data_IF_262669995782
#
_entry.id   IF_262669995782
#
_cell.length_a   1.000
_cell.length_b   1.000
_cell.length_c   1.000
_cell.angle_alpha   90.00
_cell.angle_beta   90.00
_cell.angle_gamma   90.00
#
_symmetry.space_group_name_H-M   'P 1'
#
loop_
_entity.id
_entity.type
_entity.pdbx_description
1 polymer ?
#
# COMPACT_ATOMS: atom_id res chain seq x y z
N UNK A 1 9.23 17.03 -7.74
CA UNK A 1 9.81 15.87 -7.51
C UNK A 1 8.65 15.17 -8.92
N UNK A 2 9.32 14.15 -9.24
CA UNK A 2 8.76 12.76 -10.40
C UNK A 2 8.10 12.14 -9.69
N UNK A 3 6.78 11.71 -10.14
CA UNK A 3 6.00 10.49 -10.10
C UNK A 3 6.75 9.17 -9.55
N UNK A 4 6.43 8.61 -8.28
CA UNK A 4 6.98 7.18 -7.79
C UNK A 4 6.34 6.26 -8.40
N UNK A 5 6.10 6.01 -9.43
CA UNK A 5 5.27 4.66 -10.20
C UNK A 5 5.41 3.68 -11.26
N UNK A 6 7.43 3.76 -10.72
CA UNK A 6 7.48 2.60 -11.50
C UNK A 6 8.25 1.65 -10.46
N UNK A 7 8.23 0.55 -10.51
CA UNK A 7 9.33 -0.18 -9.44
C UNK A 7 10.58 -0.50 -10.12
N UNK A 8 11.45 -0.47 -9.30
CA UNK A 8 12.78 0.27 -9.21
C UNK A 8 13.17 -1.39 -9.37
N UNK A 9 12.80 -2.94 -9.10
CA UNK A 9 13.08 -4.38 -8.76
C UNK A 9 12.76 -4.89 -10.54
N UNK A 10 11.51 -4.25 -10.74
CA UNK A 10 11.33 -5.36 -12.08
C UNK A 10 11.06 -4.25 -13.32
N UNK A 11 11.06 -3.05 -12.77
CA UNK A 11 10.65 -1.88 -14.16
C UNK A 11 9.15 -1.64 -14.24
N UNK A 12 8.12 -3.03 -13.72
CA UNK A 12 6.56 -2.38 -13.52
C UNK A 12 5.81 -0.92 -13.54
N UNK A 13 5.31 -0.25 -14.07
CA UNK A 13 5.06 1.13 -14.51
C UNK A 13 3.80 1.48 -13.99
N UNK A 14 2.67 0.73 -13.88
CA UNK A 14 1.23 1.23 -13.20
C UNK A 14 0.78 1.33 -11.62
N UNK A 15 2.32 1.87 -11.41
CA UNK A 15 1.79 2.14 -9.72
C UNK A 15 2.10 1.00 -8.94
N UNK A 16 2.04 1.12 -7.75
CA UNK A 16 1.73 0.00 -6.47
C UNK A 16 0.32 -0.09 -5.81
N UNK A 17 0.23 -1.49 -5.53
CA UNK A 17 -0.99 -1.44 -4.11
C UNK A 17 -0.19 -1.09 -3.08
N UNK A 18 -1.23 -0.65 -2.20
CA UNK A 18 -0.80 -0.51 -1.01
C UNK A 18 -1.36 -0.82 0.49
N UNK A 19 -0.37 -1.41 1.25
CA UNK A 19 -0.76 -2.25 2.38
C UNK A 19 -0.56 -1.63 3.45
N UNK A 20 -1.03 -2.09 4.92
CA UNK A 20 -0.56 -1.72 6.17
C UNK A 20 0.15 -2.84 6.90
N UNK A 21 1.14 -2.39 7.56
CA UNK A 21 1.98 -3.52 8.56
C UNK A 21 2.06 -2.74 9.83
N UNK A 22 2.15 -4.03 10.55
CA UNK A 22 1.76 -3.43 12.11
C UNK A 22 3.27 -2.75 12.51
N UNK A 23 3.54 -1.62 13.45
CA UNK A 23 4.64 -0.47 13.48
C UNK A 23 4.19 -0.06 15.11
N UNK A 24 5.16 -1.13 15.87
CA UNK A 24 4.68 -0.62 17.49
C UNK A 24 3.28 -0.78 17.94
N UNK A 25 2.86 0.52 18.25
CA UNK A 25 1.11 0.52 18.43
C UNK A 25 0.63 1.06 17.26
N UNK A 26 1.36 1.87 16.41
CA UNK A 26 0.99 2.19 15.33
C UNK A 26 0.64 1.27 14.23
N UNK A 27 0.54 1.95 12.74
CA UNK A 27 0.70 1.52 11.61
C UNK A 27 1.69 1.66 10.54
N UNK A 28 1.86 1.04 9.52
CA UNK A 28 2.94 1.89 8.52
C UNK A 28 2.27 1.67 7.54
N UNK A 29 2.26 2.20 6.42
CA UNK A 29 2.10 2.11 5.40
C UNK A 29 3.14 1.92 4.40
N UNK A 30 2.92 0.97 3.41
CA UNK A 30 3.92 0.75 2.61
C UNK A 30 3.32 0.38 1.12
N UNK A 31 4.04 0.34 0.65
CA UNK A 31 3.64 0.36 -1.26
C UNK A 31 4.19 -0.89 -1.68
N UNK A 32 3.73 -1.78 -2.43
CA UNK A 32 4.09 -3.62 -2.82
C UNK A 32 3.72 -3.65 -4.18
N UNK A 33 5.08 -3.95 -5.02
CA UNK A 33 4.20 -4.04 -6.73
C UNK A 33 3.36 -4.91 -6.94
N UNK A 34 2.59 -4.73 -7.57
CA UNK A 34 1.81 -6.61 -8.00
C UNK A 34 2.57 -7.09 -8.59
N UNK A 35 3.83 -6.73 -9.43
CA UNK A 35 4.18 -7.83 -10.47
C UNK A 35 5.28 -8.45 -10.04
N UNK A 36 6.36 -7.89 -8.45
CA UNK A 36 7.53 -8.83 -8.21
C UNK A 36 6.99 -8.99 -6.56
N UNK A 37 6.25 -7.89 -6.07
CA UNK A 37 5.87 -8.45 -4.54
C UNK A 37 7.09 -7.40 -3.81
N UNK A 38 8.14 -6.58 -4.69
CA UNK A 38 9.25 -5.72 -3.78
C UNK A 38 8.05 -4.50 -2.68
N UNK A 39 8.86 -4.53 -1.92
CA UNK A 39 7.78 -3.61 -1.05
C UNK A 39 8.41 -2.54 -0.67
N UNK A 40 8.17 -1.29 -0.67
CA UNK A 40 8.38 0.32 -0.35
C UNK A 40 8.13 0.58 0.53
N UNK A 41 8.72 1.11 1.81
CA UNK A 41 8.11 2.14 2.94
C UNK A 41 9.07 3.27 3.29
N UNK A 42 7.91 4.24 2.89
CA UNK A 42 8.41 5.47 3.06
C UNK A 42 8.51 6.27 4.55
N UNK A 43 8.15 5.39 5.37
CA UNK A 43 7.90 5.92 7.28
C UNK A 43 6.49 6.38 7.20
N UNK A 44 5.75 6.79 6.40
CA UNK A 44 4.53 7.01 6.83
C UNK A 44 3.81 6.16 8.22
N UNK A 45 3.65 6.81 8.77
CA UNK A 45 2.93 6.22 10.28
C UNK A 45 1.27 6.35 10.23
N UNK A 46 0.63 5.56 10.71
CA UNK A 46 -0.97 6.07 10.56
C UNK A 46 -1.55 5.53 12.26
N UNK A 47 -2.03 6.11 12.72
CA UNK A 47 -2.77 6.19 13.97
C UNK A 47 -4.08 6.03 14.17
N UNK A 48 -4.69 5.21 14.93
CA UNK A 48 -5.87 4.74 15.32
C UNK A 48 -6.84 3.93 14.03
N UNK A 49 -5.48 3.17 13.30
CA UNK A 49 -6.00 2.53 12.21
C UNK A 49 -6.87 1.69 13.03
N UNK A 50 -8.14 1.21 12.52
CA UNK A 50 -9.26 0.01 13.22
C UNK A 50 -8.63 -1.15 12.54
N UNK A 51 -8.49 -2.24 13.61
CA UNK A 51 -7.68 -3.79 13.54
C UNK A 51 -9.14 -4.44 12.24
N UNK A 52 -10.07 -4.04 12.43
CA UNK A 52 -11.38 -4.56 11.72
C UNK A 52 -11.73 -3.59 11.09
N UNK A 53 -11.56 -3.40 9.58
CA UNK A 53 -12.58 -2.70 8.32
C UNK A 53 -13.75 -3.23 8.74
N UNK A 54 -14.57 -2.35 8.37
CA UNK A 54 -15.86 -1.68 8.05
C UNK A 54 -16.06 -2.42 6.98
N UNK A 55 -16.98 -3.60 6.51
CA UNK A 55 -17.73 -3.55 5.16
C UNK A 55 -18.40 -2.65 4.18
N UNK A 56 -17.33 -1.77 3.43
CA UNK A 56 -18.40 -1.33 2.54
C UNK A 56 -19.84 -1.40 1.73
N UNK A 57 -19.88 -1.19 0.60
CA UNK A 57 -21.04 -1.30 -0.30
C UNK A 57 -19.99 -2.15 -1.38
N UNK A 58 -20.24 -3.23 -1.95
CA UNK A 58 -19.55 -3.92 -3.25
C UNK A 58 -20.83 -3.15 -4.37
N UNK A 59 -19.17 -2.49 -4.96
CA UNK A 59 -19.95 -2.26 -6.67
C UNK A 59 -19.23 -3.27 -7.45
N UNK A 60 -20.71 -3.62 -7.86
CA UNK A 60 -20.20 -4.65 -9.30
C UNK A 60 -20.26 -3.97 -10.44
N UNK A 61 -18.91 -3.96 -11.14
CA UNK A 61 -18.93 -3.21 -12.54
C UNK A 61 -19.18 -4.44 -13.27
N UNK A 62 -20.44 -4.14 -13.34
CA UNK A 62 -21.24 -5.45 -14.90
C UNK A 62 -21.21 -4.27 -16.55
#
# INVERSE_FOLDING_TARGET
MSEFRTCTSCGYRRGFHIYFKPFKDEHRLALICPQCGQSYDFGLTIKGLRQRPYRGPSFDNG
#
